data_IF_728044962026
#
_entry.id   IF_728044962026
#
_cell.length_a   1.000
_cell.length_b   1.000
_cell.length_c   1.000
_cell.angle_alpha   90.00
_cell.angle_beta   90.00
_cell.angle_gamma   90.00
#
_symmetry.space_group_name_H-M   'P 1'
#
loop_
_entity.id
_entity.type
_entity.pdbx_description
1 polymer ?
#
# COMPACT_ATOMS: atom_id res chain seq x y z
N UNK A 1 -0.67 9.21 -16.17
CA UNK A 1 0.53 8.74 -15.74
C UNK A 1 -0.41 8.45 -14.19
N UNK A 2 -0.88 9.20 -13.28
CA UNK A 2 -1.51 9.36 -11.97
C UNK A 2 -2.69 8.50 -12.13
N UNK A 3 -3.33 8.57 -13.37
CA UNK A 3 -4.60 7.84 -13.01
C UNK A 3 -4.64 6.23 -13.66
N UNK A 4 -3.57 6.37 -13.72
CA UNK A 4 -3.31 4.58 -14.31
C UNK A 4 -2.66 4.29 -12.42
N UNK A 5 -2.02 4.91 -12.08
CA UNK A 5 -1.14 4.34 -10.26
C UNK A 5 -2.06 4.29 -9.52
N UNK A 6 -3.02 5.17 -9.38
CA UNK A 6 -4.82 4.99 -8.89
C UNK A 6 -5.47 4.01 -9.11
N UNK A 7 -5.32 3.17 -10.54
CA UNK A 7 -6.66 2.37 -11.45
C UNK A 7 -5.39 0.66 -10.26
N UNK A 8 -4.52 0.89 -10.52
CA UNK A 8 -3.58 -0.20 -9.55
C UNK A 8 -3.60 -0.30 -8.97
N UNK A 9 -3.50 0.69 -7.60
CA UNK A 9 -3.71 0.78 -6.41
C UNK A 9 -5.14 0.44 -6.04
N UNK A 10 -6.21 0.71 -6.43
CA UNK A 10 -7.48 0.61 -6.24
C UNK A 10 -7.37 -1.21 -6.00
N UNK A 11 -7.06 -1.51 -7.23
CA UNK A 11 -6.94 -3.27 -6.93
C UNK A 11 -6.37 -3.71 -5.73
N UNK A 12 -4.96 -3.29 -5.94
CA UNK A 12 -4.18 -4.00 -4.55
C UNK A 12 -4.56 -3.88 -3.13
N UNK A 13 -5.20 -2.19 -3.09
CA UNK A 13 -5.68 -1.93 -1.94
C UNK A 13 -7.23 -2.52 -1.48
N UNK A 14 -7.82 -2.94 -2.31
CA UNK A 14 -9.15 -3.14 -2.56
C UNK A 14 -8.79 -4.84 -2.57
N UNK A 15 -8.26 -5.38 -3.02
CA UNK A 15 -7.81 -6.87 -2.60
C UNK A 15 -7.74 -7.32 -1.67
N UNK A 16 -6.32 -6.41 -0.81
CA UNK A 16 -5.60 -7.05 0.15
C UNK A 16 -6.89 -6.81 1.43
N UNK A 17 -8.03 -5.37 1.21
CA UNK A 17 -8.89 -5.20 2.14
C UNK A 17 -9.30 -5.85 2.79
N UNK A 18 -10.21 -6.50 1.46
CA UNK A 18 -10.97 -7.77 1.15
C UNK A 18 -10.89 -9.53 1.92
N UNK A 19 -9.45 -9.56 1.30
CA UNK A 19 -8.63 -10.76 2.04
C UNK A 19 -8.74 -10.69 3.60
N UNK A 20 -8.16 -9.58 4.37
CA UNK A 20 -7.73 -9.28 5.48
C UNK A 20 -8.88 -9.37 5.87
N UNK A 21 -10.04 -8.83 5.40
CA UNK A 21 -11.48 -8.89 6.07
C UNK A 21 -12.09 -9.88 6.35
N UNK A 22 -12.24 -11.12 5.53
CA UNK A 22 -12.80 -12.55 5.42
C UNK A 22 -12.15 -13.10 5.76
N UNK A 23 -10.88 -13.07 5.32
CA UNK A 23 -9.98 -14.27 6.22
C UNK A 23 -8.90 -14.04 6.45
N UNK A 24 -9.00 -13.19 7.76
CA UNK A 24 -7.85 -12.90 8.46
C UNK A 24 -6.84 -13.93 8.81
N UNK A 25 -7.57 -15.23 9.63
CA UNK A 25 -6.70 -16.43 10.02
C UNK A 25 -6.15 -16.66 8.82
N UNK A 26 -6.41 -17.37 7.85
CA UNK A 26 -5.91 -17.72 6.84
C UNK A 26 -4.98 -17.34 5.88
N UNK A 27 -5.12 -15.88 6.07
CA UNK A 27 -3.65 -15.38 5.43
C UNK A 27 -2.77 -15.10 6.68
N UNK A 28 -2.95 -15.09 7.93
CA UNK A 28 -2.24 -15.15 9.04
C UNK A 28 -1.35 -16.60 8.78
N UNK A 29 -2.22 -17.53 8.54
CA UNK A 29 -1.80 -19.20 8.67
C UNK A 29 -0.54 -19.25 7.58
N UNK A 30 -0.75 -18.72 6.38
CA UNK A 30 0.73 -18.73 4.96
C UNK A 30 1.39 -17.31 5.51
N UNK A 31 1.12 -16.38 6.38
CA UNK A 31 2.42 -15.76 6.67
C UNK A 31 2.74 -16.21 7.96
N UNK A 32 2.45 -17.04 9.30
CA UNK A 32 2.89 -17.84 9.99
C UNK A 32 2.56 -18.53 10.44
N UNK A 33 3.07 -20.05 9.77
CA UNK A 33 2.57 -21.18 9.87
C UNK A 33 2.71 -21.82 11.30
N UNK A 34 1.25 -22.46 11.80
CA UNK A 34 1.44 -22.66 13.03
C UNK A 34 1.54 -21.63 14.12
N UNK A 35 1.05 -20.96 13.91
CA UNK A 35 0.63 -19.57 15.03
C UNK A 35 -1.01 -19.33 14.94
N UNK A 36 -1.29 -19.83 16.02
CA UNK A 36 -2.94 -19.12 16.76
C UNK A 36 -3.12 -17.85 16.34
N UNK A 37 -4.15 -17.01 15.65
CA UNK A 37 -3.97 -16.15 15.41
C UNK A 37 -5.26 -15.31 16.74
N UNK A 38 -4.59 -14.26 17.95
CA UNK A 38 -5.50 -14.41 18.85
C UNK A 38 -6.23 -13.13 18.40
N UNK A 39 -7.62 -13.14 18.95
CA UNK A 39 -8.88 -12.52 19.00
C UNK A 39 -8.39 -10.58 18.83
N UNK A 40 -8.20 -10.05 19.48
CA UNK A 40 -7.06 -8.90 19.12
C UNK A 40 -6.49 -8.28 17.98
N UNK A 41 -5.76 -9.47 17.72
CA UNK A 41 -4.85 -9.24 16.55
C UNK A 41 -6.09 -9.38 15.04
N UNK A 42 -6.53 -10.35 15.30
CA UNK A 42 -8.00 -10.71 14.50
C UNK A 42 -8.38 -9.33 14.27
N UNK A 43 -9.22 -8.55 15.45
CA UNK A 43 -9.58 -7.59 15.32
C UNK A 43 -8.61 -6.17 14.48
N UNK A 44 -7.94 -6.22 14.79
CA UNK A 44 -6.59 -5.17 13.84
C UNK A 44 -6.73 -5.46 12.88
N UNK A 45 -6.56 -6.42 12.57
CA UNK A 45 -6.27 -6.90 10.95
C UNK A 45 -7.12 -6.40 10.02
N UNK A 46 -8.81 -6.79 10.84
CA UNK A 46 -9.74 -6.36 10.24
C UNK A 46 -10.07 -5.00 10.13
N UNK A 47 -9.94 -4.19 11.82
CA UNK A 47 -9.52 -2.85 11.15
C UNK A 47 -8.95 -2.12 10.11
N UNK A 48 -7.51 -2.69 9.51
CA UNK A 48 -6.68 -2.13 9.21
C UNK A 48 -7.45 -2.38 7.32
N UNK A 49 -8.31 -3.91 7.07
CA UNK A 49 -9.06 -4.07 6.38
C UNK A 49 -9.84 -3.08 5.85
N UNK A 50 -10.61 -2.31 6.65
CA UNK A 50 -11.42 -1.77 6.88
C UNK A 50 -11.19 -0.37 6.28
N UNK A 51 -9.53 0.28 6.81
CA UNK A 51 -8.91 1.34 6.15
C UNK A 51 -8.16 1.61 4.99
N UNK A 52 -7.59 -0.01 4.39
CA UNK A 52 -7.61 -0.61 3.06
C UNK A 52 -8.54 0.06 2.07
N UNK A 53 -9.52 -0.98 2.63
CA UNK A 53 -11.42 -0.76 1.64
C UNK A 53 -11.22 0.19 1.10
N UNK A 54 -11.22 1.57 2.48
CA UNK A 54 -11.42 2.95 2.49
C UNK A 54 -10.29 3.55 1.30
N UNK A 55 -9.25 3.44 1.75
CA UNK A 55 -7.99 4.03 0.58
C UNK A 55 -7.96 3.47 -1.21
N UNK A 56 -8.84 2.08 -0.86
CA UNK A 56 -8.90 1.62 -2.34
C UNK A 56 -10.33 2.09 -2.93
N UNK A 57 -11.06 3.03 -2.37
CA UNK A 57 -12.09 4.10 -2.76
C UNK A 57 -11.77 5.21 -2.99
N UNK A 58 -10.78 6.07 -2.22
CA UNK A 58 -9.99 7.19 -2.73
C UNK A 58 -9.48 6.98 -3.99
N UNK A 59 -9.14 5.98 -4.09
CA UNK A 59 -8.32 5.51 -4.99
C UNK A 59 -8.81 5.20 -6.59
N UNK A 60 -10.17 4.49 -6.34
CA UNK A 60 -11.52 4.57 -7.51
C UNK A 60 -11.85 5.95 -8.20
N UNK A 61 -12.06 6.80 -6.93
CA UNK A 61 -12.59 7.79 -7.18
C UNK A 61 -11.40 9.17 -7.44
N UNK A 62 -10.17 8.70 -6.97
CA UNK A 62 -9.61 9.83 -7.44
C UNK A 62 -9.22 10.46 -8.80
N UNK A 63 -9.02 9.45 -9.59
CA UNK A 63 -9.24 9.67 -11.60
C UNK A 63 -10.42 10.67 -11.98
N UNK A 64 -11.93 10.51 -11.06
CA UNK A 64 -12.66 11.53 -11.74
C UNK A 64 -12.67 13.32 -11.49
N UNK A 65 -11.53 13.53 -10.05
CA UNK A 65 -11.52 14.45 -9.74
C UNK A 65 -10.11 15.73 -10.38
N UNK A 66 -10.32 16.66 -10.27
CA UNK A 66 -9.89 17.78 -10.97
C UNK A 66 -8.04 17.10 -10.73
N UNK A 67 -6.92 18.12 -11.58
CA UNK A 67 -5.78 16.91 -11.20
C UNK A 67 -5.14 18.02 -10.13
N UNK A 68 -5.13 19.20 -9.62
CA UNK A 68 -4.68 19.74 -8.14
C UNK A 68 -5.18 18.64 -7.30
N UNK A 69 -6.58 17.79 -7.23
CA UNK A 69 -7.02 17.20 -6.17
C UNK A 69 -6.58 15.38 -6.15
N UNK A 70 -6.51 15.23 -7.40
CA UNK A 70 -5.53 13.91 -7.50
C UNK A 70 -3.69 14.57 -7.23
N UNK A 71 -3.39 15.26 -7.81
CA UNK A 71 -1.78 15.64 -6.95
C UNK A 71 -1.90 15.77 -5.80
N UNK A 72 -2.69 16.34 -4.80
CA UNK A 72 -2.85 16.71 -3.26
C UNK A 72 -2.99 14.92 -2.71
N UNK A 73 -3.85 14.24 -3.55
CA UNK A 73 -3.85 12.77 -2.97
C UNK A 73 -2.97 12.14 -3.18
N UNK A 74 -2.40 12.00 -4.24
CA UNK A 74 -1.11 11.32 -4.66
C UNK A 74 0.23 11.86 -3.81
N UNK A 75 0.28 13.16 -3.15
CA UNK A 75 1.24 13.39 -2.51
C UNK A 75 1.20 12.68 -1.04
N UNK A 76 -0.23 12.21 -0.64
CA UNK A 76 -0.56 12.12 0.64
C UNK A 76 -0.60 10.39 1.12
N UNK A 77 -0.63 9.79 -0.44
CA UNK A 77 -0.27 8.72 -0.50
C UNK A 77 1.28 8.03 -0.37
N UNK A 78 2.07 8.70 -1.37
CA UNK A 78 3.40 8.83 -1.33
C UNK A 78 4.33 8.91 -0.30
N UNK A 79 3.59 10.11 0.35
CA UNK A 79 4.31 9.93 2.03
C UNK A 79 3.98 8.96 2.92
N UNK A 80 2.71 8.40 2.72
CA UNK A 80 2.26 6.92 3.11
C UNK A 80 3.12 5.83 3.31
N UNK A 81 3.50 5.83 1.79
CA UNK A 81 4.13 4.71 1.43
C UNK A 81 5.58 5.12 1.66
N UNK A 82 6.34 6.24 2.07
CA UNK A 82 7.68 6.35 2.17
C UNK A 82 7.64 5.94 3.74
N UNK A 83 6.85 6.24 4.38
CA UNK A 83 6.79 5.90 5.95
C UNK A 83 7.13 4.20 6.11
N UNK A 84 5.90 3.86 5.64
CA UNK A 84 5.83 2.65 5.69
C UNK A 84 6.85 1.67 5.01
N UNK A 85 7.52 2.17 4.06
CA UNK A 85 8.95 1.97 3.46
C UNK A 85 9.87 1.79 4.39
N UNK A 86 9.82 2.63 5.22
CA UNK A 86 11.30 3.35 6.23
C UNK A 86 11.00 2.23 7.31
N UNK A 87 9.57 1.84 8.03
CA UNK A 87 9.09 1.06 9.12
C UNK A 87 9.56 -0.44 8.35
N UNK A 88 9.32 -0.62 7.39
CA UNK A 88 9.20 -2.19 6.87
C UNK A 88 11.03 -2.28 6.78
N UNK A 89 11.96 -1.44 6.27
CA UNK A 89 13.08 -1.62 6.32
C UNK A 89 13.74 -2.16 7.79
N UNK A 90 13.83 -0.66 8.20
CA UNK A 90 13.79 -1.02 10.32
C UNK A 90 13.41 -2.26 10.46
N UNK A 91 12.34 -2.84 10.41
CA UNK A 91 12.44 -4.20 10.91
C UNK A 91 12.59 -5.30 10.40
N UNK A 92 13.04 -5.06 9.03
CA UNK A 92 13.28 -6.36 8.03
C UNK A 92 15.10 -6.25 8.23
N UNK A 93 15.59 -5.13 8.65
CA UNK A 93 17.25 -5.28 9.52
C UNK A 93 17.18 -4.89 10.47
N UNK A 94 16.27 -4.84 11.58
CA UNK A 94 16.97 -4.97 12.77
C UNK A 94 16.37 -5.69 13.67
N UNK A 95 14.78 -6.04 13.30
CA UNK A 95 13.35 -6.24 14.43
C UNK A 95 13.57 -8.31 14.08
N UNK A 96 13.87 -8.58 12.82
CA UNK A 96 13.50 -10.13 12.47
C UNK A 96 14.25 -11.09 12.99
N UNK A 97 15.93 -10.56 14.12
CA UNK A 97 17.07 -11.58 13.85
C UNK A 97 15.94 -13.21 14.43
N UNK A 98 15.34 -12.80 15.59
CA UNK A 98 14.53 -13.53 16.28
C UNK A 98 13.44 -14.27 15.78
N UNK A 99 12.85 -13.99 14.38
CA UNK A 99 11.70 -14.28 13.90
C UNK A 99 12.06 -15.35 13.14
N UNK A 100 10.69 -16.12 12.80
CA UNK A 100 10.39 -17.55 11.72
C UNK A 100 10.86 -16.91 10.49
N UNK A 101 11.31 -17.96 9.59
CA UNK A 101 11.81 -17.34 8.34
C UNK A 101 10.59 -16.40 7.16
N UNK A 102 9.39 -17.46 7.74
CA UNK A 102 7.79 -17.66 6.70
C UNK A 102 7.68 -16.20 7.34
N UNK A 103 7.77 -15.73 8.42
CA UNK A 103 7.20 -14.23 8.86
C UNK A 103 8.41 -13.15 8.49
N UNK A 104 9.49 -13.59 8.11
CA UNK A 104 10.71 -12.27 7.37
C UNK A 104 10.04 -12.56 6.21
N UNK A 105 9.76 -13.25 5.66
CA UNK A 105 9.50 -13.34 3.64
C UNK A 105 7.83 -12.32 3.78
N UNK A 106 6.98 -12.56 4.71
CA UNK A 106 5.74 -12.03 4.39
C UNK A 106 5.98 -10.08 4.91
N UNK A 107 6.88 -10.18 5.82
CA UNK A 107 7.57 -8.76 5.81
C UNK A 107 7.97 -7.68 5.06
N UNK A 108 9.11 -8.54 4.26
CA UNK A 108 9.69 -8.11 2.69
C UNK A 108 8.91 -8.39 2.03
N UNK A 109 8.10 -8.84 1.33
CA UNK A 109 7.61 -8.95 0.33
C UNK A 109 6.07 -7.66 1.11
N UNK A 110 5.45 -7.37 1.88
CA UNK A 110 4.74 -6.58 2.03
C UNK A 110 5.41 -5.21 2.03
N UNK A 111 6.80 -4.87 2.25
CA UNK A 111 7.57 -3.89 2.81
C UNK A 111 8.00 -3.75 1.06
N UNK A 112 7.93 -4.52 0.12
CA UNK A 112 8.37 -4.45 -1.37
C UNK A 112 7.49 -3.85 -1.69
N UNK A 113 6.11 -4.02 -1.95
CA UNK A 113 4.66 -3.39 -2.52
C UNK A 113 4.95 -1.85 -1.84
N UNK A 114 4.84 -1.78 -0.89
CA UNK A 114 5.11 -0.33 0.11
C UNK A 114 5.93 0.66 -1.32
N UNK A 115 7.41 0.26 -1.57
CA UNK A 115 8.67 0.51 -1.97
C UNK A 115 8.16 0.99 -3.48
N UNK A 116 7.29 -0.32 -3.98
CA UNK A 116 6.62 -0.07 -5.15
C UNK A 116 5.67 0.99 -5.26
N UNK A 117 4.62 0.80 -4.80
CA UNK A 117 4.36 2.01 -4.37
C UNK A 117 4.25 3.61 -4.25
N UNK A 118 4.83 3.35 -3.67
CA UNK A 118 5.53 5.19 -3.42
C UNK A 118 6.48 5.42 -4.77
N UNK A 119 7.45 5.08 -5.08
CA UNK A 119 8.29 4.53 -6.11
C UNK A 119 7.19 5.11 -7.39
N UNK A 120 5.65 4.38 -8.03
CA UNK A 120 5.38 4.98 -8.71
C UNK A 120 4.54 5.89 -8.68
N UNK A 121 4.05 6.22 -7.78
CA UNK A 121 3.37 7.61 -7.67
C UNK A 121 4.57 8.63 -7.01
N UNK A 122 5.34 8.59 -6.62
CA UNK A 122 6.63 9.70 -6.68
C UNK A 122 6.73 9.89 -8.68
N UNK A 123 7.31 9.01 -8.71
CA UNK A 123 7.29 9.15 -10.61
C UNK A 123 5.96 9.58 -11.36
N UNK A 124 5.11 9.30 -10.85
CA UNK A 124 3.72 10.31 -11.29
C UNK A 124 3.37 11.35 -10.86
N UNK A 125 4.18 12.11 -9.94
CA UNK A 125 4.21 13.26 -9.63
C UNK A 125 5.23 14.29 -10.32
N UNK A 126 6.46 13.59 -10.29
CA UNK A 126 6.96 14.24 -11.17
C UNK A 126 6.72 14.43 -12.95
N UNK A 127 6.04 13.50 -13.08
CA UNK A 127 5.68 13.68 -14.69
C UNK A 127 4.88 14.55 -14.89
N UNK A 128 3.90 14.87 -13.79
CA UNK A 128 2.44 15.65 -13.40
C UNK A 128 3.41 17.51 -13.86
N UNK A 129 4.00 17.29 -13.10
CA UNK A 129 5.07 18.80 -12.72
C UNK A 129 6.04 19.27 -14.23
N UNK A 130 6.01 18.42 -14.97
CA UNK A 130 6.80 19.08 -16.40
C UNK A 130 5.75 19.81 -17.01
N UNK A 131 5.96 20.98 -17.31
CA UNK A 131 4.86 21.69 -17.85
C UNK A 131 4.37 20.96 -19.33
N UNK A 132 3.84 20.92 -20.67
CA UNK A 132 3.47 19.74 -21.92
C UNK A 132 4.56 21.11 -22.41
N UNK A 133 5.34 20.77 -23.43
CA UNK A 133 6.11 21.45 -24.38
C UNK A 133 5.14 22.19 -25.18
N UNK A 134 5.58 23.82 -25.95
CA UNK A 134 4.51 24.08 -26.74
C UNK A 134 4.34 23.96 -27.68
N UNK A 135 2.94 23.27 -28.16
CA UNK A 135 2.90 22.85 -29.27
C UNK A 135 3.25 23.96 -30.27
N UNK A 136 4.42 23.59 -31.41
CA UNK A 136 4.50 23.87 -32.24
C UNK A 136 3.55 24.04 -33.50
N UNK A 137 2.90 25.35 -33.65
CA UNK A 137 1.83 25.85 -34.53
C UNK A 137 2.72 25.70 -36.17
#
# INVERSE_FOLDING_TARGET
MLATVFRVHRFVAGGFGVLLLLFPTELNAVMSPGRVLPLEEKLTLQSWAAFMLGVAYIAHSAPSLPLSAQTAIARGLALCFMIETVLYGYYAAFGLASSSPEYRVGVICTGSIFVVLWAAYSAALLGASVPAAPKKS
#
